data_IF_223559586041
#
_entry.id   IF_223559586041
#
_cell.length_a   1.000
_cell.length_b   1.000
_cell.length_c   1.000
_cell.angle_alpha   90.00
_cell.angle_beta   90.00
_cell.angle_gamma   90.00
#
_symmetry.space_group_name_H-M   'P 1'
#
loop_
_entity.id
_entity.type
_entity.pdbx_description
1 polymer ?
#
# COMPACT_ATOMS: atom_id res chain seq x y z
N UNK A 1 37.21 -55.76 14.44
CA UNK A 1 36.93 -54.71 15.43
C UNK A 1 36.02 -53.95 14.68
N UNK A 2 34.63 -54.02 14.79
CA UNK A 2 33.91 -53.57 16.17
C UNK A 2 34.43 -52.38 16.99
N UNK A 3 33.58 -51.52 17.25
CA UNK A 3 32.46 -50.68 17.17
C UNK A 3 32.27 -49.50 16.91
N UNK A 4 30.64 -49.08 16.03
CA UNK A 4 30.03 -49.02 17.00
C UNK A 4 29.65 -47.22 17.14
N UNK A 5 28.83 -46.13 17.23
CA UNK A 5 27.07 -46.33 16.72
C UNK A 5 26.41 -45.48 15.89
N UNK A 6 25.13 -46.15 15.27
CA UNK A 6 23.62 -45.08 15.08
C UNK A 6 23.31 -44.64 16.04
N UNK A 7 21.83 -43.84 15.89
CA UNK A 7 21.15 -43.22 16.89
C UNK A 7 20.05 -44.18 17.45
N UNK A 8 19.51 -43.57 18.77
CA UNK A 8 18.59 -44.70 19.08
C UNK A 8 17.40 -43.76 19.44
N UNK A 9 16.31 -43.98 18.68
CA UNK A 9 14.76 -43.13 19.86
C UNK A 9 14.66 -43.00 20.90
N UNK A 10 13.56 -42.62 21.49
CA UNK A 10 12.45 -43.19 22.82
C UNK A 10 12.27 -44.45 23.24
N UNK A 11 12.37 -44.56 24.62
CA UNK A 11 11.54 -45.37 25.28
C UNK A 11 11.73 -44.60 26.95
N UNK A 12 10.02 -43.56 27.19
CA UNK A 12 9.30 -43.98 28.18
C UNK A 12 9.77 -44.60 29.84
N UNK A 13 9.23 -44.01 30.63
CA UNK A 13 8.74 -44.67 31.37
C UNK A 13 7.91 -43.68 32.55
N UNK A 14 6.61 -44.68 32.59
CA UNK A 14 5.27 -44.32 32.80
C UNK A 14 5.11 -44.01 34.22
N UNK A 15 4.47 -43.09 35.00
CA UNK A 15 3.44 -43.18 36.44
C UNK A 15 3.81 -43.06 37.90
N UNK A 16 3.02 -43.01 38.34
CA UNK A 16 1.29 -42.96 38.49
C UNK A 16 0.87 -41.57 39.17
N UNK A 17 -0.56 -41.25 38.45
CA UNK A 17 -1.67 -40.78 39.63
C UNK A 17 -1.75 -40.08 41.15
N UNK A 18 -2.40 -38.85 40.57
CA UNK A 18 -3.93 -38.68 41.22
C UNK A 18 -3.78 -37.09 41.14
N UNK A 19 -5.67 -36.34 40.59
CA UNK A 19 -7.19 -36.88 40.51
C UNK A 19 -7.79 -35.66 39.62
N UNK A 20 -8.27 -35.82 38.64
CA UNK A 20 -9.73 -35.83 38.77
C UNK A 20 -10.30 -34.64 38.65
N UNK A 21 -11.43 -35.16 37.23
CA UNK A 21 -12.47 -34.92 36.40
C UNK A 21 -12.34 -33.45 35.67
N UNK A 22 -13.32 -34.33 34.20
CA UNK A 22 -13.23 -34.15 33.08
C UNK A 22 -14.77 -32.78 33.03
N UNK A 23 -14.27 -31.87 32.32
CA UNK A 23 -15.59 -31.11 31.38
C UNK A 23 -15.26 -31.19 29.90
N UNK A 24 -15.96 -31.55 29.29
CA UNK A 24 -16.27 -31.43 27.85
C UNK A 24 -16.38 -29.84 27.60
N UNK A 25 -16.02 -29.80 26.55
CA UNK A 25 -16.55 -28.68 25.76
C UNK A 25 -17.66 -28.05 25.39
N UNK A 26 -18.43 -26.84 25.99
CA UNK A 26 -19.48 -26.15 25.60
C UNK A 26 -19.28 -25.28 25.16
N UNK A 27 -19.73 -24.74 23.68
CA UNK A 27 -20.01 -23.74 22.84
C UNK A 27 -21.20 -22.97 23.75
N UNK A 28 -20.76 -21.78 24.79
CA UNK A 28 -21.73 -21.32 25.03
C UNK A 28 -22.50 -20.20 23.90
N UNK A 29 -23.27 -20.14 23.63
CA UNK A 29 -23.84 -19.85 22.61
C UNK A 29 -25.00 -18.50 23.18
N UNK A 30 -23.92 -17.10 23.71
CA UNK A 30 -24.86 -16.33 23.59
C UNK A 30 -25.77 -15.75 23.28
N UNK A 31 -26.91 -16.30 23.18
CA UNK A 31 -28.56 -15.38 23.12
C UNK A 31 -29.03 -14.34 23.95
N UNK A 32 -28.58 -12.70 23.48
CA UNK A 32 -29.46 -11.82 23.74
C UNK A 32 -28.85 -11.09 24.85
N UNK A 33 -27.99 -10.27 24.02
CA UNK A 33 -28.25 -8.84 25.05
C UNK A 33 -27.26 -7.68 23.38
N UNK A 34 -28.30 -7.36 22.62
CA UNK A 34 -27.69 -6.59 21.13
C UNK A 34 -26.42 -5.28 21.47
N UNK A 35 -25.36 -5.84 21.98
CA UNK A 35 -24.27 -5.38 21.50
C UNK A 35 -24.08 -5.63 19.93
N UNK A 36 -24.30 -4.54 19.15
CA UNK A 36 -24.03 -4.79 17.82
C UNK A 36 -22.83 -4.48 17.99
N UNK A 37 -21.31 -5.39 17.82
CA UNK A 37 -20.13 -5.42 17.15
C UNK A 37 -20.37 -4.26 15.82
N UNK A 38 -19.82 -2.71 16.28
CA UNK A 38 -20.12 -1.67 15.04
C UNK A 38 -19.23 -2.68 13.93
N UNK A 39 -20.39 -3.11 13.12
CA UNK A 39 -19.54 -3.49 11.52
C UNK A 39 -18.03 -2.49 11.43
N UNK A 40 -17.12 -3.30 11.59
CA UNK A 40 -16.05 -2.54 11.19
C UNK A 40 -16.76 -1.99 9.38
N UNK A 41 -16.66 -1.09 9.27
CA UNK A 41 -17.51 -0.85 7.70
C UNK A 41 -16.99 -2.06 6.92
N UNK A 42 -17.99 -2.54 6.00
CA UNK A 42 -17.52 -3.28 5.27
C UNK A 42 -16.95 -1.93 3.76
N UNK A 43 -15.90 -2.16 3.52
CA UNK A 43 -14.91 -1.33 3.41
C UNK A 43 -15.28 -1.92 1.71
N UNK A 44 -16.03 -1.42 0.58
CA UNK A 44 -16.40 -0.92 -0.37
C UNK A 44 -14.58 -1.71 -1.11
N UNK A 45 -15.13 -3.17 -1.15
CA UNK A 45 -13.75 -3.92 -1.17
C UNK A 45 -13.01 -3.67 -2.97
N UNK A 46 -12.43 -4.78 -3.06
CA UNK A 46 -11.69 -4.97 -4.44
C UNK A 46 -12.85 -5.33 -5.78
N UNK A 47 -13.85 -5.53 -5.49
CA UNK A 47 -15.08 -6.01 -6.12
C UNK A 47 -15.47 -4.99 -6.60
N UNK A 48 -15.42 -3.80 -6.32
CA UNK A 48 -15.70 -2.09 -7.22
C UNK A 48 -14.74 -1.56 -8.12
N UNK A 49 -14.24 -2.68 -7.92
CA UNK A 49 -12.53 -2.11 -9.15
C UNK A 49 -12.42 -2.69 -10.55
N UNK A 50 -12.34 -2.46 -11.77
CA UNK A 50 -12.11 -3.24 -12.89
C UNK A 50 -10.63 -3.08 -12.64
N UNK A 51 -9.82 -4.04 -12.04
CA UNK A 51 -8.40 -4.28 -11.62
C UNK A 51 -7.90 -5.70 -12.85
N UNK A 52 -6.90 -5.81 -13.44
CA UNK A 52 -6.37 -6.43 -14.07
C UNK A 52 -6.28 -7.94 -12.99
N UNK A 53 -6.04 -9.52 -13.21
CA UNK A 53 -6.17 -10.49 -12.19
C UNK A 53 -4.71 -10.09 -11.03
N UNK A 54 -3.88 -9.59 -11.53
CA UNK A 54 -2.43 -9.23 -11.19
C UNK A 54 -3.09 -8.25 -10.06
N UNK A 55 -3.59 -7.32 -9.98
CA UNK A 55 -4.17 -5.92 -9.29
C UNK A 55 -4.89 -6.87 -8.45
N UNK A 56 -6.51 -7.39 -9.10
CA UNK A 56 -7.09 -7.88 -7.84
C UNK A 56 -6.21 -8.71 -6.79
N UNK A 57 -5.42 -10.05 -7.06
CA UNK A 57 -4.84 -10.45 -5.98
C UNK A 57 -3.90 -9.61 -5.05
N UNK A 58 -3.03 -8.69 -5.67
CA UNK A 58 -2.71 -7.29 -4.57
C UNK A 58 -3.66 -6.92 -3.68
N UNK A 59 -4.88 -6.79 -4.42
CA UNK A 59 -5.53 -5.74 -3.10
C UNK A 59 -6.46 -6.72 -2.72
N UNK A 60 -6.95 -7.94 -2.65
CA UNK A 60 -7.11 -9.00 -1.99
C UNK A 60 -6.20 -9.38 -0.91
N UNK A 61 -4.63 -9.45 -1.18
CA UNK A 61 -3.80 -9.71 0.10
C UNK A 61 -3.55 -8.66 0.78
N UNK A 62 -4.17 -7.19 0.50
CA UNK A 62 -3.86 -5.94 1.11
C UNK A 62 -5.39 -4.80 1.20
N UNK A 63 -6.15 -5.39 2.01
CA UNK A 63 -7.37 -4.88 2.25
C UNK A 63 -7.82 -3.63 2.38
N UNK A 64 -6.59 -3.33 3.54
CA UNK A 64 -6.43 -2.14 4.13
C UNK A 64 -6.19 -0.90 3.10
N UNK A 65 -5.52 -1.59 2.37
CA UNK A 65 -4.37 -0.45 1.27
C UNK A 65 -5.47 0.41 0.13
N UNK A 66 -7.01 -0.36 0.38
CA UNK A 66 -7.59 -0.62 -0.70
C UNK A 66 -8.72 0.99 -0.58
N UNK A 67 -8.78 1.28 0.11
CA UNK A 67 -9.53 2.56 0.42
C UNK A 67 -7.78 4.11 -0.18
N UNK A 68 -6.63 3.56 -0.17
CA UNK A 68 -5.46 4.41 -0.35
C UNK A 68 -5.20 4.65 -1.52
N UNK A 69 -5.55 3.15 -1.70
CA UNK A 69 -5.85 3.20 -3.61
C UNK A 69 -7.03 3.69 -4.47
N UNK A 70 -8.24 3.91 -3.91
CA UNK A 70 -9.02 4.34 -4.75
C UNK A 70 -9.05 5.90 -4.42
N UNK A 71 -8.11 6.67 -3.22
CA UNK A 71 -8.34 7.96 -2.78
C UNK A 71 -6.99 8.38 -4.17
N UNK A 72 -5.82 7.36 -4.31
CA UNK A 72 -5.23 7.84 -5.05
C UNK A 72 -5.10 7.57 -6.25
N UNK A 73 -6.38 6.77 -7.09
CA UNK A 73 -6.43 7.01 -8.58
C UNK A 73 -8.14 7.84 -8.40
N UNK A 74 -8.69 8.81 -7.39
CA UNK A 74 -9.45 10.26 -7.53
C UNK A 74 -8.38 11.20 -7.37
N UNK A 75 -7.49 11.46 -6.81
CA UNK A 75 -6.48 12.14 -6.66
C UNK A 75 -6.00 12.78 -7.95
N UNK A 76 -5.21 11.32 -8.57
CA UNK A 76 -4.45 11.59 -10.21
C UNK A 76 -5.79 12.11 -11.33
N UNK A 77 -6.94 11.63 -11.18
CA UNK A 77 -7.82 12.00 -12.11
C UNK A 77 -7.79 13.43 -12.15
N UNK A 78 -8.38 13.99 -10.92
CA UNK A 78 -8.48 15.35 -10.44
C UNK A 78 -7.52 15.85 -11.10
N UNK A 79 -6.42 15.63 -10.74
CA UNK A 79 -5.03 16.75 -11.05
C UNK A 79 -4.92 16.37 -12.32
N UNK A 80 -4.93 15.34 -13.00
CA UNK A 80 -4.98 15.48 -14.82
C UNK A 80 -6.10 16.02 -15.48
N UNK A 81 -6.80 16.07 -14.79
CA UNK A 81 -8.26 17.12 -15.40
C UNK A 81 -7.77 18.93 -14.84
N UNK A 82 -7.27 18.86 -13.84
CA UNK A 82 -7.15 20.14 -13.41
C UNK A 82 -5.72 20.64 -14.49
N UNK A 83 -4.85 20.30 -14.68
CA UNK A 83 -3.55 20.35 -15.56
C UNK A 83 -4.04 20.40 -17.39
N UNK A 84 -5.26 19.55 -17.72
CA UNK A 84 -5.53 19.51 -18.85
C UNK A 84 -7.34 20.34 -19.02
N UNK A 85 -7.34 21.40 -18.23
CA UNK A 85 -8.72 22.11 -18.50
C UNK A 85 -8.69 22.60 -19.06
N UNK A 86 -7.73 23.22 -20.43
CA UNK A 86 -7.74 24.55 -20.87
C UNK A 86 -7.00 23.83 -22.35
N UNK A 87 -6.94 22.44 -22.20
CA UNK A 87 -6.22 21.62 -23.74
C UNK A 87 -7.67 21.12 -24.37
N UNK A 88 -7.39 20.66 -25.37
CA UNK A 88 -8.27 19.84 -26.37
C UNK A 88 -8.82 18.74 -26.03
N UNK A 89 -7.82 17.79 -25.42
CA UNK A 89 -7.96 16.54 -24.57
C UNK A 89 -7.73 17.60 -23.10
N UNK A 90 -9.28 17.23 -22.38
CA UNK A 90 -9.08 17.54 -20.95
C UNK A 90 -9.16 16.34 -19.81
N UNK A 91 -8.56 15.00 -20.25
CA UNK A 91 -8.34 14.26 -19.46
C UNK A 91 -9.88 13.86 -18.97
N UNK A 92 -11.41 13.60 -19.36
CA UNK A 92 -11.98 13.32 -19.57
C UNK A 92 -12.55 11.88 -18.91
N UNK A 93 -12.54 11.48 -17.78
CA UNK A 93 -12.77 10.04 -17.82
C UNK A 93 -13.78 9.11 -18.42
N UNK A 94 -14.55 8.64 -19.43
CA UNK A 94 -15.95 7.93 -19.31
C UNK A 94 -15.94 7.46 -18.71
N UNK A 95 -17.47 7.51 -17.33
CA UNK A 95 -17.70 6.57 -16.30
C UNK A 95 -17.55 5.35 -16.29
N UNK A 96 -17.31 4.63 -17.65
CA UNK A 96 -17.74 2.74 -18.15
C UNK A 96 -16.18 2.33 -18.05
N UNK A 97 -15.13 2.66 -18.65
CA UNK A 97 -13.96 2.62 -19.13
C UNK A 97 -13.32 2.19 -17.59
N UNK A 98 -12.33 0.49 -17.43
CA UNK A 98 -11.80 0.46 -15.96
C UNK A 98 -10.82 1.44 -16.04
N UNK A 99 -11.15 2.94 -15.10
CA UNK A 99 -10.69 3.72 -14.84
C UNK A 99 -9.66 4.19 -15.51
N UNK A 100 -9.06 3.45 -16.98
CA UNK A 100 -8.49 4.14 -18.10
C UNK A 100 -8.62 3.12 -19.33
N UNK A 101 -9.48 2.75 -19.61
CA UNK A 101 -9.80 1.32 -20.38
C UNK A 101 -8.89 1.50 -22.05
N UNK A 102 -9.47 2.87 -22.38
CA UNK A 102 -9.10 2.94 -24.18
C UNK A 102 -7.87 3.86 -23.68
N UNK A 103 -7.56 4.62 -23.52
CA UNK A 103 -6.54 5.47 -23.54
C UNK A 103 -4.68 5.50 -22.75
N UNK A 104 -5.17 3.85 -22.74
CA UNK A 104 -3.97 3.26 -22.00
C UNK A 104 -3.33 2.29 -23.11
N UNK A 105 -4.05 2.16 -24.55
CA UNK A 105 -3.91 1.30 -25.46
C UNK A 105 -2.97 2.05 -26.76
N UNK A 106 -2.96 3.57 -26.52
CA UNK A 106 -2.09 4.06 -27.43
C UNK A 106 -0.65 4.81 -27.00
N UNK A 107 0.06 4.91 -27.78
CA UNK A 107 1.82 5.51 -27.46
C UNK A 107 1.44 6.71 -27.37
N UNK A 108 0.38 7.52 -26.73
CA UNK A 108 0.32 8.74 -26.74
C UNK A 108 1.42 9.67 -25.46
N UNK A 109 1.41 10.78 -25.56
CA UNK A 109 1.82 12.00 -24.16
C UNK A 109 1.09 12.07 -23.10
N UNK A 110 -0.01 11.87 -23.54
CA UNK A 110 -1.66 11.80 -22.60
C UNK A 110 -1.18 10.84 -22.01
N UNK A 111 -1.28 9.30 -22.90
CA UNK A 111 -1.18 8.27 -21.80
C UNK A 111 0.00 8.12 -21.09
N UNK A 112 0.92 8.59 -21.63
CA UNK A 112 2.05 8.84 -20.64
C UNK A 112 2.16 9.74 -19.68
N UNK A 113 1.30 10.48 -19.36
CA UNK A 113 1.11 11.40 -18.52
C UNK A 113 0.19 11.02 -17.42
N UNK A 114 -1.12 10.08 -18.24
CA UNK A 114 -1.99 9.21 -16.67
C UNK A 114 -1.50 8.79 -16.47
N UNK A 115 -0.05 7.88 -16.92
CA UNK A 115 0.72 6.57 -16.44
C UNK A 115 1.56 7.40 -14.95
N UNK A 116 1.93 8.13 -15.15
CA UNK A 116 3.00 9.17 -14.50
C UNK A 116 2.20 9.37 -13.02
N UNK A 117 1.06 10.32 -13.60
CA UNK A 117 -0.08 10.28 -12.34
C UNK A 117 -0.77 10.05 -11.80
N UNK A 118 -0.93 8.61 -12.04
CA UNK A 118 -1.62 7.78 -11.24
C UNK A 118 -0.51 6.78 -10.45
N UNK A 119 0.68 6.58 -10.77
CA UNK A 119 1.56 6.13 -9.93
C UNK A 119 1.77 7.42 -8.81
N UNK A 120 2.29 8.47 -9.42
CA UNK A 120 2.31 9.68 -8.51
C UNK A 120 1.34 9.55 -7.13
N UNK A 121 -0.18 9.56 -7.94
CA UNK A 121 -1.13 9.52 -6.99
C UNK A 121 -0.94 8.44 -5.98
N UNK A 122 -1.07 7.39 -6.39
CA UNK A 122 -0.90 6.51 -5.41
C UNK A 122 0.03 6.34 -4.76
N UNK A 123 1.10 6.91 -4.80
CA UNK A 123 2.35 6.51 -3.97
C UNK A 123 2.19 7.82 -2.88
N UNK A 124 1.35 8.99 -3.47
CA UNK A 124 0.90 9.81 -2.43
C UNK A 124 0.09 9.57 -1.50
N UNK A 125 -0.79 8.91 -1.63
CA UNK A 125 -2.06 8.28 -0.98
C UNK A 125 -1.87 6.97 0.13
N UNK A 126 -1.22 6.11 -0.18
CA UNK A 126 -0.65 5.28 0.33
C UNK A 126 0.74 5.38 1.29
N UNK A 127 1.54 6.35 1.11
CA UNK A 127 2.30 7.20 1.86
C UNK A 127 2.01 7.95 3.00
N UNK A 128 0.61 8.99 2.65
CA UNK A 128 0.29 9.35 3.35
C UNK A 128 -1.20 8.51 4.60
N UNK A 129 -1.09 7.23 3.98
CA UNK A 129 -2.11 6.33 5.01
C UNK A 129 -1.51 5.80 6.20
N UNK A 130 0.28 5.67 5.92
CA UNK A 130 1.27 4.88 6.06
C UNK A 130 2.01 5.85 7.60
N UNK A 131 2.12 7.32 7.02
CA UNK A 131 2.37 8.77 8.35
C UNK A 131 1.19 8.48 9.09
N UNK A 132 0.11 8.57 9.16
CA UNK A 132 -1.02 8.59 9.74
C UNK A 132 -1.42 7.42 10.94
N UNK A 133 -0.59 6.30 10.61
CA UNK A 133 -0.68 5.33 11.22
C UNK A 133 -1.98 4.26 11.22
N UNK A 134 -2.74 4.73 10.43
CA UNK A 134 -4.15 3.80 10.15
C UNK A 134 -3.87 2.00 9.41
N UNK A 135 -2.56 1.98 9.52
CA UNK A 135 -1.98 0.68 8.99
C UNK A 135 -0.80 0.21 9.52
N UNK A 136 -1.10 -1.21 9.83
CA UNK A 136 0.27 -1.74 10.82
C UNK A 136 1.20 -2.29 9.83
N UNK A 137 1.52 -2.44 8.41
CA UNK A 137 2.44 -2.95 8.24
C UNK A 137 3.28 -1.81 7.61
N UNK A 138 3.23 -0.91 7.39
CA UNK A 138 4.27 0.97 7.13
C UNK A 138 3.49 1.60 8.28
N UNK A 139 4.38 2.85 8.31
CA UNK A 139 4.55 3.57 9.09
C UNK A 139 5.31 4.72 9.24
N UNK A 140 5.84 5.43 9.72
CA UNK A 140 6.82 6.56 9.89
C UNK A 140 8.41 6.04 9.18
N UNK A 141 8.65 7.01 8.49
CA UNK A 141 10.23 6.88 8.21
C UNK A 141 10.98 6.96 9.58
N UNK A 142 11.14 6.23 10.04
CA UNK A 142 12.27 5.54 10.88
C UNK A 142 13.99 6.85 10.63
N UNK A 143 14.66 6.49 9.91
CA UNK A 143 15.65 7.13 9.49
C UNK A 143 15.89 8.59 10.01
N UNK A 144 15.01 9.50 9.73
CA UNK A 144 14.60 10.45 10.29
C UNK A 144 14.56 10.78 11.58
N UNK A 145 13.85 10.24 12.37
CA UNK A 145 13.58 10.23 13.82
C UNK A 145 14.86 10.42 15.09
N UNK A 146 15.98 10.16 14.42
CA UNK A 146 17.27 10.81 15.28
C UNK A 146 17.94 11.30 15.03
N UNK A 147 18.37 12.85 13.35
CA UNK A 147 18.96 13.54 13.13
C UNK A 147 18.44 14.94 14.19
N UNK A 148 19.61 15.95 13.86
CA UNK A 148 18.76 16.92 14.62
C UNK A 148 19.94 17.98 14.71
N UNK A 149 20.41 18.99 14.54
CA UNK A 149 21.36 20.37 15.11
C UNK A 149 20.93 20.70 16.25
N UNK A 150 21.58 20.66 17.85
CA UNK A 150 21.51 21.39 18.68
C UNK A 150 22.10 22.63 18.69
N UNK A 151 23.36 23.11 17.31
CA UNK A 151 23.67 23.96 17.20
C UNK A 151 23.17 24.96 16.70
N UNK A 152 21.62 24.39 15.63
CA UNK A 152 21.50 25.44 14.91
C UNK A 152 19.18 25.42 15.75
N UNK A 153 19.33 25.00 16.75
CA UNK A 153 18.38 24.86 17.73
C UNK A 153 17.07 24.11 16.71
N UNK A 154 17.19 23.16 16.07
CA UNK A 154 16.64 22.36 15.45
C UNK A 154 16.35 20.86 15.61
N UNK A 155 15.72 19.89 15.85
CA UNK A 155 15.42 18.28 15.98
C UNK A 155 14.40 17.64 15.21
N UNK A 156 14.38 16.45 14.24
CA UNK A 156 13.76 15.85 13.84
C UNK A 156 12.28 15.33 14.79
N UNK A 157 11.58 15.88 14.26
CA UNK A 157 10.68 15.47 15.32
C UNK A 157 8.86 15.09 14.23
N UNK A 158 8.01 14.39 15.12
CA UNK A 158 6.78 13.95 14.58
C UNK A 158 7.10 12.95 13.39
N UNK A 159 5.96 13.20 12.36
CA UNK A 159 6.40 11.40 11.40
C UNK A 159 6.62 11.57 9.88
N UNK A 160 7.61 11.67 9.75
CA UNK A 160 7.93 11.42 8.22
C UNK A 160 7.24 10.71 7.36
N UNK A 161 6.80 10.89 6.24
CA UNK A 161 6.40 10.25 5.07
C UNK A 161 7.21 9.22 4.71
N UNK A 162 7.23 7.70 5.00
CA UNK A 162 7.67 6.86 3.97
C UNK A 162 7.73 6.56 2.60
N UNK A 163 7.61 7.24 1.73
CA UNK A 163 7.35 7.38 0.27
C UNK A 163 8.71 6.12 -0.49
N UNK A 164 9.27 5.55 0.11
CA UNK A 164 10.02 4.16 -0.49
C UNK A 164 8.83 2.98 -0.25
N UNK A 165 8.13 2.72 0.79
CA UNK A 165 6.82 1.73 0.66
C UNK A 165 5.78 2.26 -0.32
N UNK A 166 5.87 3.41 -0.11
CA UNK A 166 4.49 4.06 -1.24
C UNK A 166 4.87 3.39 -2.57
N UNK A 167 6.61 3.86 -3.20
CA UNK A 167 6.73 3.60 -4.44
C UNK A 167 7.03 2.37 -4.30
N UNK A 168 7.66 1.13 -3.56
CA UNK A 168 7.42 -0.08 -4.24
C UNK A 168 5.98 -0.78 -4.54
N UNK A 169 5.16 -0.30 -3.15
CA UNK A 169 4.09 -1.10 -3.45
C UNK A 169 2.92 -0.85 -4.26
N UNK A 170 3.49 0.53 -5.04
CA UNK A 170 2.41 1.42 -6.22
C UNK A 170 3.10 0.54 -7.42
N UNK A 171 4.68 0.43 -7.60
CA UNK A 171 5.42 -0.37 -8.59
C UNK A 171 4.91 -1.77 -8.69
N UNK A 172 4.77 -2.69 -6.99
CA UNK A 172 3.99 -4.04 -7.52
C UNK A 172 2.92 -3.87 -8.31
N UNK A 173 2.34 -2.97 -7.79
CA UNK A 173 0.31 -2.84 -7.93
C UNK A 173 0.08 -2.15 -9.85
N UNK A 174 1.34 -1.64 -9.90
CA UNK A 174 0.71 -1.14 -11.59
C UNK A 174 1.56 -1.52 -12.83
N UNK A 175 2.54 -2.11 -12.11
CA UNK A 175 3.98 -2.59 -13.49
C UNK A 175 3.66 -4.16 -13.80
N UNK A 176 2.30 -4.61 -14.59
CA UNK A 176 2.04 -6.04 -15.05
C UNK A 176 2.79 -5.75 -15.93
N UNK A 177 4.30 -6.38 -16.13
CA UNK A 177 4.71 -7.07 -17.40
C UNK A 177 4.25 -8.90 -17.61
N UNK A 178 3.57 -8.77 -18.72
CA UNK A 178 3.26 -10.44 -18.98
C UNK A 178 4.40 -10.67 -19.33
N UNK A 179 4.54 -11.95 -18.41
CA UNK A 179 5.61 -13.34 -18.50
C UNK A 179 5.41 -13.60 -19.73
N UNK A 180 4.80 -13.62 -20.47
CA UNK A 180 5.00 -14.40 -21.89
C UNK A 180 5.50 -13.70 -23.13
N UNK A 181 6.71 -14.35 -23.17
CA UNK A 181 7.22 -13.92 -24.26
C UNK A 181 6.97 -14.10 -25.58
N UNK A 182 5.26 -14.49 -25.98
CA UNK A 182 4.98 -14.53 -27.14
C UNK A 182 4.34 -13.05 -27.25
N UNK A 183 4.36 -12.17 -26.92
CA UNK A 183 4.13 -10.96 -26.61
C UNK A 183 4.68 -10.45 -28.11
N UNK A 184 3.65 -9.66 -28.77
CA UNK A 184 3.57 -8.93 -30.54
C UNK A 184 4.75 -7.88 -30.13
N UNK A 185 5.93 -7.40 -30.75
CA UNK A 185 6.56 -6.63 -30.62
C UNK A 185 6.13 -5.01 -30.18
N UNK A 186 5.01 -4.92 -30.75
CA UNK A 186 4.63 -3.28 -30.48
C UNK A 186 3.65 -3.56 -29.14
N UNK A 187 3.31 -4.70 -28.44
CA UNK A 187 2.85 -4.82 -27.10
C UNK A 187 4.09 -4.66 -26.22
N UNK A 188 5.00 -5.13 -26.03
CA UNK A 188 6.11 -5.03 -25.82
C UNK A 188 6.80 -3.56 -25.50
N UNK A 189 6.89 -2.93 -26.71
CA UNK A 189 7.00 -1.48 -27.12
C UNK A 189 6.55 -0.42 -26.17
N UNK A 190 5.14 -0.84 -25.93
CA UNK A 190 4.44 0.00 -25.17
C UNK A 190 3.88 -0.42 -23.72
N UNK A 191 4.56 -1.59 -23.94
CA UNK A 191 4.48 -1.98 -21.98
C UNK A 191 5.61 -1.74 -21.59
N UNK A 192 6.88 -1.45 -22.16
CA UNK A 192 7.97 -0.94 -21.28
C UNK A 192 8.24 0.73 -21.21
N UNK A 193 6.77 1.36 -22.53
CA UNK A 193 6.96 2.84 -21.98
C UNK A 193 6.24 3.36 -21.15
N UNK A 194 5.15 2.24 -21.10
CA UNK A 194 4.10 2.71 -19.54
C UNK A 194 4.70 2.45 -18.10
N UNK A 195 5.55 1.18 -18.63
CA UNK A 195 6.62 1.02 -17.10
C UNK A 195 7.56 2.01 -16.84
N UNK A 196 8.03 2.93 -18.15
CA UNK A 196 8.85 4.10 -17.57
C UNK A 196 8.13 5.11 -17.34
N UNK A 197 6.98 5.58 -17.88
CA UNK A 197 6.09 6.79 -17.72
C UNK A 197 5.76 6.32 -15.95
N UNK A 198 5.33 5.41 -15.47
CA UNK A 198 4.49 4.95 -14.43
C UNK A 198 5.87 5.17 -13.03
N UNK A 199 7.34 4.68 -13.39
CA UNK A 199 8.43 4.97 -12.28
C UNK A 199 8.61 6.72 -12.99
N UNK A 200 8.58 7.12 -13.66
CA UNK A 200 8.77 8.81 -13.47
C UNK A 200 7.97 8.99 -12.51
N UNK A 201 6.64 9.42 -12.84
CA UNK A 201 6.17 9.11 -11.52
C UNK A 201 5.79 8.96 -10.28
N UNK A 202 6.30 7.65 -10.07
CA UNK A 202 6.88 7.41 -8.83
C UNK A 202 8.26 8.05 -8.06
N UNK A 203 9.28 8.44 -8.73
CA UNK A 203 9.95 8.92 -8.61
C UNK A 203 10.07 10.50 -8.22
N UNK A 204 9.09 11.21 -8.82
CA UNK A 204 8.51 12.66 -8.83
C UNK A 204 8.23 12.48 -7.18
N UNK A 205 7.40 12.02 -6.68
CA UNK A 205 6.94 11.59 -5.21
C UNK A 205 8.02 11.80 -4.35
N UNK A 206 9.23 10.72 -4.74
CA UNK A 206 10.46 10.81 -4.00
C UNK A 206 11.63 11.87 -4.00
N UNK A 207 11.52 12.88 -5.38
CA UNK A 207 12.25 13.68 -5.27
C UNK A 207 11.66 15.02 -4.89
N UNK A 208 10.37 15.39 -4.41
CA UNK A 208 9.71 16.66 -4.06
C UNK A 208 9.57 16.41 -2.55
N UNK A 209 10.30 15.50 -1.52
CA UNK A 209 10.11 15.90 -0.34
C UNK A 209 9.88 17.17 0.27
N UNK A 210 9.07 17.84 0.88
CA UNK A 210 9.08 19.28 1.74
C UNK A 210 9.02 19.13 3.25
N UNK A 211 10.38 19.19 3.80
CA UNK A 211 10.41 19.38 5.44
C UNK A 211 9.06 20.60 5.69
N UNK A 212 8.47 20.41 6.95
CA UNK A 212 7.42 21.25 7.44
C UNK A 212 8.09 21.09 9.00
N UNK A 213 8.33 22.78 9.49
CA UNK A 213 8.57 22.63 10.77
C UNK A 213 7.69 23.61 11.52
N UNK A 214 7.67 22.98 12.19
CA UNK A 214 6.89 23.76 13.87
C UNK A 214 7.68 24.31 14.57
N UNK A 215 6.66 25.19 15.08
CA UNK A 215 7.80 26.35 16.05
C UNK A 215 6.93 26.20 17.04
N UNK A 216 7.72 25.68 18.72
CA UNK A 216 6.49 25.47 19.96
C UNK A 216 5.94 27.11 20.13
N UNK A 217 5.28 27.52 20.91
CA UNK A 217 4.79 28.51 21.45
C UNK A 217 5.90 29.52 22.64
N UNK A 218 6.63 30.62 22.17
CA UNK A 218 7.77 31.44 23.26
C UNK A 218 7.14 31.04 24.42
N UNK A 219 5.73 30.58 24.92
CA UNK A 219 5.34 31.39 26.19
C UNK A 219 4.75 29.93 26.58
N UNK A 220 5.75 28.85 26.54
CA UNK A 220 5.48 27.33 27.21
C UNK A 220 5.96 27.42 28.37
N UNK A 221 5.99 27.87 29.69
CA UNK A 221 6.12 27.94 31.56
C UNK A 221 6.66 26.77 31.52
N UNK A 222 7.81 26.41 31.92
CA UNK A 222 8.32 25.30 32.61
C UNK A 222 7.10 25.58 34.24
N UNK A 223 6.38 24.14 33.52
CA UNK A 223 5.64 23.54 34.51
C UNK A 223 6.78 22.44 36.06
#
# INVERSE_FOLDING_TARGET
MFSGGAPAANVVQESPAAAGSTLTAAAVVCRGLGLTTAGVPELPGCRGLSLSDHQRELCLRKPFLVPSLRDGARLAVAECQNQFRHERWNCSTSSEAPLFGYELTSGTKETAFIHAVMAAGLVHAITRTCSQGNVSECGCDARLRSGGSVTEGWHWGGCSDHIQYGAWFTRKFIDNLPKNSSARRESYTLSTMNQHNSEAGRQVSSSTPTSTNTWPPIFSTPV
#
